data_IF_179567585121
#
_entry.id   IF_179567585121
#
_cell.length_a   1.000
_cell.length_b   1.000
_cell.length_c   1.000
_cell.angle_alpha   90.00
_cell.angle_beta   90.00
_cell.angle_gamma   90.00
#
_symmetry.space_group_name_H-M   'P 1'
#
loop_
_entity.id
_entity.type
_entity.pdbx_description
1 polymer ?
#
# COMPACT_ATOMS: atom_id res chain seq x y z
N UNK A 1 -0.56 16.46 42.50
CA UNK A 1 -1.54 15.64 41.73
C UNK A 1 -0.78 14.39 41.36
N UNK A 2 -2.16 13.51 41.97
CA UNK A 2 -1.09 11.82 41.10
C UNK A 2 -1.83 12.37 39.84
N UNK A 3 -1.13 11.67 38.67
CA UNK A 3 -1.32 11.21 37.66
C UNK A 3 -2.46 10.34 37.00
N UNK A 4 -3.38 10.30 37.04
CA UNK A 4 -4.38 9.92 36.38
C UNK A 4 -3.94 8.45 35.43
N UNK A 5 -3.09 8.02 35.21
CA UNK A 5 -2.54 7.14 34.43
C UNK A 5 -4.34 6.20 34.01
N UNK A 6 -5.13 6.07 33.12
CA UNK A 6 -5.67 5.80 32.30
C UNK A 6 -4.64 4.20 31.40
N UNK A 7 -4.90 2.97 32.76
CA UNK A 7 -4.48 2.01 31.57
C UNK A 7 -4.75 1.44 30.37
N UNK A 8 -6.27 2.43 30.43
CA UNK A 8 -7.08 1.66 29.42
C UNK A 8 -6.18 1.74 28.17
N UNK A 9 -6.11 0.58 27.23
CA UNK A 9 -6.32 -0.30 26.29
C UNK A 9 -6.77 -1.05 25.67
N UNK A 10 -7.43 -0.48 24.17
CA UNK A 10 -8.19 -1.17 23.49
C UNK A 10 -7.95 -2.97 23.32
N UNK A 11 -8.74 -3.92 23.64
CA UNK A 11 -8.70 -5.32 23.36
C UNK A 11 -9.89 -5.58 22.59
N UNK A 12 -10.59 -4.84 21.57
CA UNK A 12 -11.40 -5.41 20.89
C UNK A 12 -11.05 -4.71 19.59
N UNK A 13 -10.17 -4.70 18.95
CA UNK A 13 -9.76 -3.75 17.91
C UNK A 13 -10.75 -4.13 16.40
N UNK A 14 -11.68 -3.59 15.84
CA UNK A 14 -12.02 -3.76 14.27
C UNK A 14 -10.89 -2.84 13.32
N UNK A 15 -10.68 -3.62 12.21
CA UNK A 15 -10.12 -3.02 11.59
C UNK A 15 -10.81 -2.91 10.02
N UNK A 16 -11.20 -1.43 9.49
CA UNK A 16 -11.58 -1.42 8.30
C UNK A 16 -10.81 -0.98 7.01
N UNK A 17 -9.46 -1.56 7.02
CA UNK A 17 -8.26 -0.82 6.21
C UNK A 17 -7.07 -2.22 6.29
N UNK A 18 -6.72 -2.32 5.02
CA UNK A 18 -5.49 -3.35 5.59
C UNK A 18 -4.33 -2.58 6.24
N UNK A 19 -4.30 -1.49 5.79
CA UNK A 19 -2.76 -0.33 6.79
C UNK A 19 -3.06 -0.56 8.33
N UNK A 20 -4.35 -0.44 8.55
CA UNK A 20 -4.25 -0.27 10.62
C UNK A 20 -3.84 -2.25 10.79
N UNK A 21 -4.36 -3.29 10.23
CA UNK A 21 -3.85 -4.76 10.39
C UNK A 21 -2.98 -4.58 10.31
N UNK A 22 -1.97 -4.61 9.38
CA UNK A 22 -0.79 -4.55 8.87
C UNK A 22 -0.05 -3.66 10.27
N UNK A 23 -0.13 -2.37 10.39
CA UNK A 23 0.80 -1.71 11.40
C UNK A 23 0.37 -2.81 12.94
N UNK A 24 -1.09 -3.06 13.09
CA UNK A 24 -0.97 -3.93 14.76
C UNK A 24 -0.37 -5.37 14.27
N UNK A 25 -0.28 -6.11 13.71
CA UNK A 25 0.76 -7.33 13.19
C UNK A 25 2.18 -6.76 13.45
N UNK A 26 2.84 -5.63 13.14
CA UNK A 26 4.02 -5.31 13.17
C UNK A 26 4.36 -5.27 14.66
N UNK A 27 3.13 -4.20 15.45
CA UNK A 27 3.22 -3.44 16.82
C UNK A 27 2.80 -4.93 17.40
N UNK A 28 2.95 -6.33 17.26
CA UNK A 28 2.47 -7.60 17.98
C UNK A 28 1.25 -7.58 18.69
N UNK A 29 0.22 -7.11 17.87
CA UNK A 29 -1.05 -6.96 18.68
C UNK A 29 -2.31 -6.96 17.94
N UNK A 30 -2.23 -8.35 17.44
CA UNK A 30 -2.81 -8.74 15.80
C UNK A 30 -3.92 -9.97 17.11
N UNK A 31 -3.57 -10.02 17.77
CA UNK A 31 -4.74 -10.85 18.74
C UNK A 31 -5.88 -9.52 19.69
N UNK A 32 -5.73 -8.74 19.54
CA UNK A 32 -6.79 -7.80 19.76
C UNK A 32 -7.54 -7.70 18.80
N UNK A 33 -7.13 -7.84 16.97
CA UNK A 33 -8.34 -7.51 15.95
C UNK A 33 -9.64 -8.75 16.42
N UNK A 34 -10.75 -8.17 16.28
CA UNK A 34 -12.03 -9.23 16.91
C UNK A 34 -12.56 -9.17 15.20
N UNK A 35 -12.37 -8.00 14.21
CA UNK A 35 -13.11 -8.26 12.61
C UNK A 35 -12.36 -7.41 11.93
N UNK A 36 -12.47 -8.11 10.79
CA UNK A 36 -11.39 -7.05 9.84
C UNK A 36 -12.38 -7.35 8.35
N UNK A 37 -11.89 -6.83 7.07
CA UNK A 37 -12.45 -6.43 5.76
C UNK A 37 -11.86 -8.01 5.63
N UNK A 38 -12.07 -8.38 4.08
CA UNK A 38 -11.66 -9.63 3.25
C UNK A 38 -10.10 -8.79 2.57
N UNK A 39 -10.19 -7.14 2.20
CA UNK A 39 -8.91 -6.83 2.13
C UNK A 39 -7.85 -6.90 3.07
N UNK A 40 -8.29 -6.83 4.46
CA UNK A 40 -7.23 -7.02 5.44
C UNK A 40 -6.43 -8.58 5.46
N UNK A 41 -7.09 -9.93 5.11
CA UNK A 41 -7.41 -10.80 4.75
C UNK A 41 -6.67 -11.26 4.09
N UNK A 42 -6.73 -10.50 2.83
CA UNK A 42 -5.87 -10.78 1.61
C UNK A 42 -3.86 -10.20 1.80
N UNK A 43 -3.61 -9.32 3.05
CA UNK A 43 -2.82 -8.42 2.80
C UNK A 43 -1.77 -9.31 3.94
N UNK A 44 -2.77 -9.39 5.23
CA UNK A 44 -2.44 -9.94 6.49
C UNK A 44 -2.65 -11.34 6.60
N UNK A 45 -2.56 -12.39 5.93
CA UNK A 45 -3.70 -13.58 6.48
C UNK A 45 -3.52 -14.65 7.42
N UNK A 46 -2.85 -14.03 8.38
CA UNK A 46 -2.97 -14.08 9.98
C UNK A 46 -4.15 -14.17 10.69
N UNK A 47 -4.72 -13.18 10.10
CA UNK A 47 -6.11 -12.74 10.66
C UNK A 47 -7.11 -13.82 10.45
N UNK A 48 -6.78 -14.39 9.07
CA UNK A 48 -7.83 -16.04 9.14
C UNK A 48 -7.86 -16.86 9.66
N UNK A 49 -7.29 -17.13 10.55
CA UNK A 49 -6.83 -17.65 11.83
C UNK A 49 -7.60 -17.30 13.48
N UNK A 50 -8.04 -17.93 14.02
CA UNK A 50 -8.31 -16.88 15.65
C UNK A 50 -9.62 -16.55 15.95
N UNK A 51 -10.62 -17.00 14.69
CA UNK A 51 -12.62 -16.59 15.29
C UNK A 51 -12.48 -15.31 14.72
N UNK A 52 -11.82 -14.83 14.00
CA UNK A 52 -12.12 -13.48 13.77
C UNK A 52 -13.66 -13.48 12.92
N UNK A 53 -14.04 -12.14 12.74
CA UNK A 53 -15.30 -11.39 11.86
C UNK A 53 -14.35 -11.05 10.69
N UNK A 54 -14.89 -11.70 9.56
CA UNK A 54 -14.73 -11.00 8.21
C UNK A 54 -16.18 -9.77 8.14
N UNK A 55 -15.81 -8.59 7.79
CA UNK A 55 -17.20 -7.27 7.37
C UNK A 55 -16.60 -7.48 6.59
N UNK A 56 -17.56 -6.16 5.55
CA UNK A 56 -17.50 -5.58 4.60
C UNK A 56 -16.12 -4.60 4.77
N UNK A 57 -15.82 -3.75 4.00
CA UNK A 57 -14.63 -2.50 4.19
C UNK A 57 -15.28 -1.41 4.42
N UNK A 58 -14.34 0.05 4.74
CA UNK A 58 -14.62 1.00 4.98
C UNK A 58 -15.49 1.91 4.01
N UNK A 59 -16.16 1.15 2.78
CA UNK A 59 -17.30 1.64 1.65
C UNK A 59 -18.45 1.57 1.74
N UNK A 60 -18.17 -0.17 2.11
CA UNK A 60 -19.90 -0.53 2.30
C UNK A 60 -20.09 -0.44 3.60
N UNK A 61 -19.41 -1.03 4.51
CA UNK A 61 -19.21 -1.49 5.72
C UNK A 61 -20.14 -0.43 6.83
N UNK A 62 -21.56 -1.39 6.99
CA UNK A 62 -22.36 -0.97 8.11
C UNK A 62 -22.42 -0.97 9.95
N UNK A 63 -22.83 -0.08 10.33
CA UNK A 63 -22.34 -0.04 11.69
C UNK A 63 -22.97 -0.87 12.38
N UNK A 64 -24.19 -1.95 11.72
CA UNK A 64 -24.51 -2.90 12.54
C UNK A 64 -23.69 -4.06 12.72
N UNK A 65 -22.40 -4.25 11.17
CA UNK A 65 -21.57 -5.64 11.07
C UNK A 65 -20.71 -5.13 12.36
N UNK A 66 -20.40 -4.01 12.18
CA UNK A 66 -19.19 -3.51 13.12
C UNK A 66 -19.12 -3.66 14.49
N UNK A 67 -20.58 -3.23 14.76
CA UNK A 67 -20.99 -3.29 16.24
C UNK A 67 -21.02 -4.81 16.85
N UNK A 68 -21.58 -5.14 15.81
CA UNK A 68 -21.96 -7.30 16.14
C UNK A 68 -20.30 -7.66 17.18
N UNK A 69 -19.50 -7.11 16.24
CA UNK A 69 -18.04 -7.44 16.85
C UNK A 69 -17.87 -7.09 18.34
N UNK A 70 -18.57 -6.16 18.77
CA UNK A 70 -18.19 -5.28 20.12
C UNK A 70 -17.78 -4.95 20.13
N UNK A 71 -16.44 -4.05 19.42
CA UNK A 71 -15.42 -3.23 19.62
C UNK A 71 -15.32 -1.79 20.68
N UNK A 72 -14.08 -2.17 21.15
CA UNK A 72 -13.73 -0.74 22.10
C UNK A 72 -13.30 0.11 21.30
N UNK A 73 -12.17 -0.35 20.14
CA UNK A 73 -11.67 1.10 18.84
C UNK A 73 -12.34 0.29 17.85
N UNK A 74 -12.24 1.09 16.90
CA UNK A 74 -12.07 0.94 15.18
C UNK A 74 -12.02 1.50 14.69
N UNK A 75 -10.48 1.37 13.53
CA UNK A 75 -9.85 1.99 12.96
C UNK A 75 -10.23 1.46 11.22
N UNK A 76 -10.02 2.91 10.66
CA UNK A 76 -10.27 3.17 9.17
C UNK A 76 -9.24 4.06 8.83
N UNK A 77 -9.16 4.22 7.52
CA UNK A 77 -8.76 4.71 6.38
C UNK A 77 -9.81 5.75 5.85
N UNK A 78 -9.44 6.57 4.94
CA UNK A 78 -10.35 7.29 3.80
C UNK A 78 -10.56 6.26 2.70
N UNK A 79 -11.40 6.11 2.15
CA UNK A 79 -12.56 6.67 1.98
C UNK A 79 -13.54 6.29 3.60
N UNK A 80 -14.60 6.85 4.13
CA UNK A 80 -15.60 6.49 5.26
C UNK A 80 -16.75 6.52 4.52
N UNK A 81 -17.51 5.48 5.69
CA UNK A 81 -19.40 6.00 5.22
C UNK A 81 -19.25 6.93 6.41
N UNK A 82 -19.67 7.68 5.81
CA UNK A 82 -20.33 8.96 7.21
C UNK A 82 -21.41 8.41 8.29
N UNK A 83 -22.28 7.37 7.48
CA UNK A 83 -23.27 6.91 8.30
C UNK A 83 -22.92 6.09 9.37
N UNK A 84 -21.73 5.04 8.78
CA UNK A 84 -21.01 4.34 10.10
C UNK A 84 -20.52 4.66 11.68
N UNK A 85 -20.33 5.76 10.67
CA UNK A 85 -18.98 6.70 11.21
C UNK A 85 -20.16 6.98 12.64
N UNK A 86 -21.18 8.12 12.28
CA UNK A 86 -21.79 8.68 12.53
C UNK A 86 -22.43 7.55 14.04
N UNK A 87 -23.28 5.93 13.87
CA UNK A 87 -23.81 5.10 14.55
C UNK A 87 -22.72 4.51 15.46
N UNK A 88 -21.50 4.57 15.10
CA UNK A 88 -20.08 3.96 15.80
C UNK A 88 -19.97 4.64 17.17
N UNK A 89 -19.74 6.66 16.65
CA UNK A 89 -19.56 7.11 17.40
C UNK A 89 -20.78 7.32 18.92
N UNK A 90 -22.31 7.47 18.09
CA UNK A 90 -22.81 7.11 19.29
C UNK A 90 -23.54 5.73 19.69
N UNK A 91 -22.87 4.70 19.52
CA UNK A 91 -22.88 3.50 20.17
C UNK A 91 -21.64 3.92 21.40
N UNK A 92 -21.22 4.59 21.59
CA UNK A 92 -19.77 5.34 22.45
C UNK A 92 -18.73 4.58 22.15
N UNK A 93 -18.55 4.02 20.97
CA UNK A 93 -16.97 3.18 20.95
C UNK A 93 -16.14 4.42 19.97
N UNK A 94 -14.96 4.31 20.64
CA UNK A 94 -13.60 4.96 19.82
C UNK A 94 -13.61 4.90 18.51
N UNK A 95 -13.19 6.05 17.55
CA UNK A 95 -13.08 5.74 16.32
C UNK A 95 -11.91 6.84 15.85
N UNK A 96 -10.84 5.57 15.27
CA UNK A 96 -9.45 6.74 14.82
C UNK A 96 -9.21 6.37 13.31
N UNK A 97 -9.57 7.60 12.97
CA UNK A 97 -10.09 7.97 11.68
C UNK A 97 -8.39 8.13 10.78
N UNK A 98 -7.71 7.36 10.01
CA UNK A 98 -6.50 7.67 9.16
C UNK A 98 -6.59 8.17 7.55
N UNK A 99 -5.53 9.17 7.42
CA UNK A 99 -6.27 9.82 6.09
C UNK A 99 -4.18 10.35 5.96
N UNK A 100 -3.70 9.24 5.97
CA UNK A 100 -2.04 9.66 5.42
C UNK A 100 -1.97 10.29 3.73
N UNK A 101 -1.08 11.19 3.38
CA UNK A 101 -0.51 11.08 2.34
C UNK A 101 0.72 11.40 1.78
N UNK A 102 1.82 11.31 2.91
CA UNK A 102 3.14 10.85 2.91
C UNK A 102 3.65 9.88 3.60
N UNK A 103 4.99 10.00 3.83
CA UNK A 103 5.78 8.74 4.25
C UNK A 103 5.56 8.95 5.74
N UNK A 104 5.69 10.53 6.05
CA UNK A 104 5.49 11.13 7.13
C UNK A 104 4.36 10.84 7.99
N UNK A 105 3.10 11.10 7.51
CA UNK A 105 1.72 10.98 8.05
C UNK A 105 1.62 8.87 8.12
N UNK A 106 2.33 8.30 7.45
CA UNK A 106 2.29 7.17 7.95
C UNK A 106 2.96 6.61 9.14
N UNK A 107 4.38 7.13 9.47
CA UNK A 107 5.09 7.09 10.54
C UNK A 107 3.90 7.97 11.95
N UNK A 108 3.38 9.03 11.58
CA UNK A 108 2.28 9.42 12.26
C UNK A 108 1.07 8.23 12.69
N UNK A 109 0.64 7.56 11.90
CA UNK A 109 -0.43 6.51 11.73
C UNK A 109 0.07 5.71 12.70
N UNK A 110 1.42 4.73 12.55
CA UNK A 110 2.30 3.83 13.32
C UNK A 110 1.92 4.42 14.52
N UNK A 111 2.45 5.65 14.79
CA UNK A 111 2.89 6.02 16.21
C UNK A 111 1.15 6.32 16.96
N UNK A 112 0.86 6.59 16.35
CA UNK A 112 -0.98 6.85 16.65
C UNK A 112 -1.44 5.78 17.63
N UNK A 113 -1.48 5.17 16.09
CA UNK A 113 -2.07 3.23 16.61
C UNK A 113 -1.62 2.31 17.69
N UNK A 114 0.01 2.59 17.55
CA UNK A 114 0.90 1.86 18.87
C UNK A 114 0.27 2.78 19.87
N UNK A 115 0.07 4.07 20.17
CA UNK A 115 -0.03 5.38 21.07
C UNK A 115 -1.92 4.25 21.82
N UNK A 116 -2.28 3.89 21.22
CA UNK A 116 -3.48 3.71 21.36
C UNK A 116 -3.45 2.63 21.70
N UNK A 117 -2.79 1.43 21.38
CA UNK A 117 -2.73 -0.28 21.76
C UNK A 117 -1.81 0.02 22.37
N UNK A 118 -1.00 0.66 23.11
CA UNK A 118 0.09 0.41 24.50
C UNK A 118 0.83 -0.18 23.51
N UNK A 119 1.50 0.23 22.80
CA UNK A 119 2.75 -0.53 21.86
C UNK A 119 3.49 0.43 21.81
N UNK A 120 3.80 2.42 22.39
CA UNK A 120 4.37 2.92 21.63
C UNK A 120 5.90 2.50 21.33
N UNK A 121 6.87 1.80 22.12
CA UNK A 121 7.95 1.91 22.01
C UNK A 121 8.12 0.66 21.08
N UNK A 122 7.30 -0.41 20.33
CA UNK A 122 7.79 -0.88 18.96
C UNK A 122 6.71 -0.39 18.10
N UNK A 123 5.73 0.92 18.38
CA UNK A 123 6.20 1.56 16.98
C UNK A 123 7.10 2.40 16.74
N UNK A 124 8.44 2.95 17.58
CA UNK A 124 9.14 3.75 17.27
C UNK A 124 9.80 3.07 16.70
N UNK A 125 10.39 1.78 16.87
CA UNK A 125 10.94 0.73 16.54
C UNK A 125 10.86 0.38 15.23
N UNK A 126 9.06 0.26 14.51
CA UNK A 126 9.09 0.06 13.25
C UNK A 126 9.06 0.93 12.41
N UNK A 127 8.68 2.14 12.93
CA UNK A 127 9.22 3.34 12.58
C UNK A 127 10.88 3.72 12.23
N UNK A 128 11.83 3.52 12.92
CA UNK A 128 12.96 3.56 12.71
C UNK A 128 13.53 2.79 11.70
N UNK A 129 12.92 1.59 11.62
CA UNK A 129 13.29 0.30 10.50
C UNK A 129 12.88 0.76 9.75
N UNK A 130 11.68 1.36 9.23
CA UNK A 130 11.41 1.57 7.50
C UNK A 130 12.26 2.92 7.29
N UNK A 131 12.87 3.69 8.53
CA UNK A 131 13.65 5.15 7.64
C UNK A 131 14.69 4.72 7.43
N UNK A 132 15.32 3.51 8.53
CA UNK A 132 16.77 3.09 8.00
C UNK A 132 16.20 2.08 6.22
N UNK A 133 15.61 0.94 6.43
CA UNK A 133 15.78 0.43 5.12
C UNK A 133 15.67 1.52 3.82
N UNK A 134 15.01 2.45 4.04
CA UNK A 134 14.71 3.57 2.89
C UNK A 134 16.00 4.33 2.43
N UNK A 135 16.80 4.30 4.00
CA UNK A 135 18.38 5.22 3.88
C UNK A 135 19.03 4.79 3.19
N UNK A 136 19.13 3.15 3.34
CA UNK A 136 19.88 2.14 2.21
C UNK A 136 19.92 2.10 1.62
N UNK A 137 18.31 2.17 1.07
CA UNK A 137 18.23 1.90 -0.71
C UNK A 137 18.45 3.63 -1.11
N UNK A 138 18.24 4.73 -0.54
CA UNK A 138 18.79 6.15 -1.08
C UNK A 138 20.80 6.25 -1.21
N UNK A 139 21.07 5.36 -0.13
CA UNK A 139 22.70 5.61 -0.18
C UNK A 139 23.13 5.04 -1.09
N UNK A 140 22.05 3.51 -1.35
CA UNK A 140 23.25 2.80 -2.70
C UNK A 140 22.94 3.37 -4.24
N UNK A 141 21.46 4.30 -4.37
CA UNK A 141 21.25 4.66 -5.78
C UNK A 141 22.27 6.03 -5.68
N UNK A 142 22.37 6.53 -4.61
CA UNK A 142 23.15 8.23 -4.61
C UNK A 142 24.32 7.89 -5.74
N UNK A 143 24.22 8.81 -6.83
CA UNK A 143 24.73 9.50 -8.01
C UNK A 143 24.47 8.47 -9.52
N UNK A 144 23.58 7.61 -9.28
CA UNK A 144 22.82 7.01 -10.45
C UNK A 144 22.52 8.27 -11.16
N UNK A 145 22.03 7.94 -12.64
CA UNK A 145 21.28 8.85 -13.35
C UNK A 145 19.62 8.31 -12.43
N UNK A 146 18.69 9.23 -12.51
CA UNK A 146 17.43 9.30 -12.05
C UNK A 146 16.60 9.26 -13.56
N UNK A 147 16.31 8.01 -13.61
CA UNK A 147 15.25 7.62 -14.44
C UNK A 147 13.08 8.08 -14.33
N UNK A 148 12.85 9.03 -15.45
CA UNK A 148 11.78 9.00 -14.88
C UNK A 148 10.09 7.65 -14.89
N UNK A 149 9.71 7.82 -14.10
CA UNK A 149 9.29 6.84 -13.54
C UNK A 149 7.54 7.12 -13.51
N UNK A 150 6.66 6.30 -14.08
CA UNK A 150 5.54 6.47 -13.99
C UNK A 150 4.78 5.65 -13.14
N UNK A 151 4.03 5.64 -12.05
CA UNK A 151 3.34 4.50 -11.31
C UNK A 151 1.62 5.20 -11.07
N UNK A 152 1.05 3.82 -11.31
CA UNK A 152 -0.71 3.74 -11.63
C UNK A 152 -1.25 2.56 -10.45
N UNK A 153 -1.86 3.18 -9.88
CA UNK A 153 -2.92 2.81 -8.74
C UNK A 153 -4.24 2.36 -9.48
N UNK A 154 -4.33 2.57 -10.46
CA UNK A 154 -6.00 2.57 -10.64
C UNK A 154 -6.01 2.71 -12.57
N UNK A 155 -6.23 1.82 -12.95
CA UNK A 155 -6.24 1.62 -14.78
C UNK A 155 -7.20 2.34 -15.64
N UNK A 156 -8.83 2.22 -14.72
CA UNK A 156 -9.77 3.05 -14.92
C UNK A 156 -11.20 3.64 -14.22
N UNK A 157 -11.02 5.26 -14.11
CA UNK A 157 -9.62 5.97 -14.85
C UNK A 157 -8.65 5.43 -14.53
N UNK A 158 -7.49 6.29 -15.28
CA UNK A 158 -6.03 6.04 -14.90
C UNK A 158 -5.58 7.06 -13.67
N UNK A 159 -5.20 6.69 -12.62
CA UNK A 159 -5.07 7.07 -11.05
C UNK A 159 -3.00 6.80 -11.16
N UNK A 160 -2.67 8.28 -10.98
CA UNK A 160 -1.14 8.04 -10.48
C UNK A 160 -1.21 7.64 -8.65
N UNK A 161 -0.26 7.00 -8.71
CA UNK A 161 -0.34 6.38 -7.59
C UNK A 161 -0.25 7.95 -6.34
N UNK A 162 -0.24 7.33 -5.11
CA UNK A 162 -0.18 8.49 -3.89
C UNK A 162 1.17 8.99 -3.88
N UNK A 163 1.03 10.11 -2.94
CA UNK A 163 2.72 10.92 -2.94
C UNK A 163 3.31 9.73 -2.09
N UNK A 164 3.41 8.85 -1.36
CA UNK A 164 4.02 8.21 -0.15
C UNK A 164 5.20 7.55 -1.82
N UNK A 165 3.91 7.13 -2.49
CA UNK A 165 4.52 5.97 -3.74
C UNK A 165 5.65 6.66 -4.62
N UNK A 166 5.26 8.34 -4.46
CA UNK A 166 6.28 9.00 -5.24
C UNK A 166 7.44 9.51 -5.00
N UNK A 167 7.18 9.70 -3.06
CA UNK A 167 8.68 9.56 -2.27
C UNK A 167 9.32 8.30 -1.95
N UNK A 168 8.85 7.35 -2.53
CA UNK A 168 9.54 6.17 -2.84
C UNK A 168 9.75 5.98 -3.92
N UNK A 169 9.24 6.27 -5.09
CA UNK A 169 10.14 6.25 -5.98
C UNK A 169 11.50 7.27 -5.85
N UNK A 170 11.48 8.34 -5.46
CA UNK A 170 12.41 9.14 -5.30
C UNK A 170 13.60 8.59 -4.28
N UNK A 171 13.32 7.81 -3.56
CA UNK A 171 14.19 7.52 -2.72
C UNK A 171 14.85 5.90 -3.41
N UNK A 172 14.34 5.74 -4.12
CA UNK A 172 14.48 4.73 -5.04
C UNK A 172 15.80 5.00 -6.40
N UNK A 173 15.68 6.25 -6.48
CA UNK A 173 16.48 7.05 -7.03
C UNK A 173 15.80 7.28 -8.40
N UNK A 174 14.61 7.30 -8.75
CA UNK A 174 13.48 7.77 -10.00
C UNK A 174 13.51 8.90 -9.93
N UNK A 175 12.58 9.40 -11.06
CA UNK A 175 11.48 10.70 -10.58
C UNK A 175 10.46 10.16 -11.03
N UNK A 176 9.51 10.99 -10.38
CA UNK A 176 8.29 10.44 -10.61
C UNK A 176 7.39 11.06 -11.24
N UNK A 177 6.57 10.97 -12.14
CA UNK A 177 5.90 11.67 -13.45
C UNK A 177 4.55 11.67 -13.13
N UNK A 178 4.05 12.86 -13.00
CA UNK A 178 2.62 13.52 -13.12
C UNK A 178 2.45 13.80 -11.37
N UNK A 179 1.01 14.38 -11.45
CA UNK A 179 0.33 14.79 -9.68
C UNK A 179 0.22 13.26 -8.74
N UNK A 180 0.42 13.12 -8.01
CA UNK A 180 0.71 11.50 -7.00
C UNK A 180 -1.11 11.85 -6.99
N UNK A 181 -1.79 11.07 -7.47
CA UNK A 181 -3.23 10.32 -6.86
C UNK A 181 -4.40 11.26 -7.64
N UNK A 182 -3.87 11.82 -8.70
CA UNK A 182 -4.33 12.64 -9.98
C UNK A 182 -4.83 11.93 -10.94
N UNK A 183 -5.99 11.78 -11.45
CA UNK A 183 -6.15 11.31 -12.65
C UNK A 183 -5.85 11.64 -13.72
N UNK A 184 -5.31 11.43 -14.79
CA UNK A 184 -4.81 11.44 -15.82
C UNK A 184 -4.83 10.58 -17.23
N UNK A 185 -4.42 11.05 -18.36
CA UNK A 185 -5.04 10.74 -19.48
C UNK A 185 -3.62 9.61 -20.30
N UNK A 186 -4.29 8.47 -21.27
CA UNK A 186 -3.09 7.85 -21.67
C UNK A 186 -2.50 8.96 -22.46
N UNK A 187 -3.24 9.44 -23.68
CA UNK A 187 -2.04 10.68 -24.10
C UNK A 187 -1.00 11.96 -23.42
N UNK A 188 -1.57 12.15 -22.07
CA UNK A 188 -0.49 12.93 -21.29
C UNK A 188 0.56 12.53 -20.53
N UNK A 189 0.60 11.06 -20.39
CA UNK A 189 1.18 9.73 -20.16
C UNK A 189 2.28 9.44 -21.02
N UNK A 190 2.09 8.90 -22.48
CA UNK A 190 2.91 9.05 -23.28
C UNK A 190 3.23 10.24 -23.99
N UNK A 191 2.86 12.02 -23.77
CA UNK A 191 3.77 12.93 -23.72
C UNK A 191 4.86 13.10 -23.08
N UNK A 192 4.61 12.82 -21.67
CA UNK A 192 5.79 12.59 -20.94
C UNK A 192 7.05 11.98 -20.87
N UNK A 193 6.81 10.75 -21.90
CA UNK A 193 7.76 9.58 -22.49
C UNK A 193 8.58 8.76 -21.03
N UNK A 194 7.77 8.28 -19.87
CA UNK A 194 8.25 7.29 -19.11
C UNK A 194 9.56 6.59 -19.57
N UNK A 195 10.54 6.72 -19.17
CA UNK A 195 11.27 5.36 -19.02
C UNK A 195 11.15 4.23 -18.01
N UNK A 196 10.45 4.34 -17.21
CA UNK A 196 9.58 3.15 -16.56
C UNK A 196 8.60 3.16 -16.34
N UNK A 197 7.72 2.00 -16.22
CA UNK A 197 6.03 2.20 -16.38
C UNK A 197 5.56 0.72 -15.15
N UNK A 198 4.98 1.36 -13.92
CA UNK A 198 4.81 0.51 -13.06
C UNK A 198 3.30 0.74 -12.86
N UNK A 199 2.73 -0.42 -12.70
CA UNK A 199 0.96 -0.45 -12.39
C UNK A 199 1.00 -1.44 -11.33
N UNK A 200 0.80 -1.49 -10.26
CA UNK A 200 -0.07 -1.18 -8.82
C UNK A 200 -1.83 -1.13 -8.79
N UNK A 201 -2.38 -1.81 -9.22
CA UNK A 201 -3.33 -1.92 -9.49
C UNK A 201 -4.61 -2.31 -8.19
N UNK A 202 -4.93 -1.67 -7.05
CA UNK A 202 -5.95 -2.01 -6.38
C UNK A 202 -6.76 -3.16 -6.42
N UNK A 203 -6.39 -4.17 -5.64
CA UNK A 203 -7.04 -5.09 -5.78
C UNK A 203 -6.72 -6.12 -6.82
N UNK A 204 -6.04 -6.06 -7.68
CA UNK A 204 -5.23 -6.60 -8.69
C UNK A 204 -4.29 -7.83 -8.27
N UNK A 205 -3.56 -7.49 -7.35
CA UNK A 205 -1.88 -8.28 -7.00
C UNK A 205 -1.33 -7.82 -8.06
N UNK A 206 -0.36 -9.12 -8.63
CA UNK A 206 0.43 -9.29 -9.40
C UNK A 206 -0.05 -9.27 -10.70
N UNK A 207 -1.69 -9.15 -10.85
CA UNK A 207 -2.26 -9.99 -11.81
C UNK A 207 -2.84 -8.70 -13.11
N UNK A 208 -1.96 -7.39 -12.97
CA UNK A 208 -2.17 -6.42 -14.27
C UNK A 208 -1.92 -7.33 -15.53
N UNK A 209 -2.64 -6.84 -16.55
CA UNK A 209 -2.64 -7.24 -17.89
C UNK A 209 -1.58 -6.40 -18.36
N UNK A 210 -0.21 -6.38 -18.61
CA UNK A 210 0.74 -5.04 -18.82
C UNK A 210 0.79 -5.24 -20.40
N UNK A 211 0.70 -6.14 -21.07
CA UNK A 211 0.52 -6.41 -23.02
C UNK A 211 -0.79 -5.64 -23.53
N UNK A 212 -2.18 -5.92 -22.41
CA UNK A 212 -3.19 -5.06 -23.06
C UNK A 212 -3.15 -3.66 -22.30
N UNK A 213 -2.77 -3.21 -21.61
CA UNK A 213 -2.50 -1.96 -20.92
C UNK A 213 -1.92 -1.14 -21.98
N UNK A 214 0.09 -1.93 -22.78
CA UNK A 214 0.65 -1.26 -23.74
C UNK A 214 -0.09 -0.91 -24.66
N UNK A 215 -0.71 -2.35 -24.89
CA UNK A 215 -1.73 -2.17 -26.83
C UNK A 215 -2.94 -0.93 -26.80
N UNK A 216 -3.69 -1.42 -25.61
CA UNK A 216 -4.84 -0.55 -25.47
C UNK A 216 -4.80 0.97 -25.21
N UNK A 217 -3.47 1.16 -24.89
CA UNK A 217 -3.62 2.74 -24.29
C UNK A 217 -2.49 3.11 -25.64
N UNK A 218 -2.16 2.18 -26.81
CA UNK A 218 -1.02 2.54 -27.99
C UNK A 218 -0.06 3.45 -27.66
N UNK A 219 0.56 2.71 -26.41
CA UNK A 219 1.84 3.12 -25.88
C UNK A 219 3.48 2.78 -26.40
N UNK A 220 3.54 2.21 -27.69
CA UNK A 220 4.28 0.91 -27.78
C UNK A 220 5.66 2.29 -28.42
N UNK A 221 5.53 3.16 -28.78
CA UNK A 221 6.68 4.28 -28.88
C UNK A 221 7.09 4.85 -27.27
N UNK A 222 6.63 4.96 -26.43
CA UNK A 222 7.26 4.59 -24.99
C UNK A 222 8.41 4.43 -24.73
N UNK A 223 9.31 4.87 -24.05
CA UNK A 223 10.55 4.46 -24.36
C UNK A 223 10.78 3.86 -23.22
N UNK A 224 9.77 3.20 -21.96
CA UNK A 224 9.53 1.96 -21.20
C UNK A 224 9.41 0.93 -21.85
N UNK A 225 8.34 0.98 -22.95
CA UNK A 225 8.14 -0.17 -23.93
C UNK A 225 9.39 -0.77 -24.38
N UNK A 226 9.95 -0.06 -24.99
CA UNK A 226 10.79 -0.18 -25.99
C UNK A 226 12.46 -0.83 -25.44
N UNK A 227 12.85 -0.38 -24.11
CA UNK A 227 13.52 -1.23 -23.06
C UNK A 227 13.03 -2.13 -22.25
N UNK A 228 11.84 -2.30 -22.55
CA UNK A 228 10.92 -3.74 -21.53
C UNK A 228 10.68 -3.35 -20.16
N UNK A 229 10.71 -2.17 -19.63
CA UNK A 229 10.58 -1.75 -18.48
C UNK A 229 9.35 -1.30 -18.34
N UNK A 230 8.30 -2.28 -18.25
CA UNK A 230 7.07 -2.18 -17.74
C UNK A 230 7.21 -3.13 -16.84
N UNK A 231 6.54 -2.98 -15.75
CA UNK A 231 5.85 -3.69 -14.42
C UNK A 231 5.17 -3.53 -13.93
N UNK A 232 4.86 -4.83 -13.25
CA UNK A 232 3.56 -5.03 -12.08
C UNK A 232 4.59 -5.26 -11.11
N UNK A 233 4.00 -4.22 -9.95
CA UNK A 233 4.26 -4.61 -8.88
C UNK A 233 2.59 -4.95 -7.80
N UNK A 234 2.86 -5.73 -6.91
CA UNK A 234 1.62 -5.79 -6.49
C UNK A 234 0.96 -4.81 -5.52
N UNK A 235 -0.21 -4.36 -5.44
CA UNK A 235 -0.76 -3.27 -4.87
C UNK A 235 -0.79 -2.86 -3.49
N UNK A 236 -0.89 -4.43 -2.61
CA UNK A 236 -0.39 -4.35 -1.20
C UNK A 236 1.25 -3.99 -0.58
N UNK A 237 1.83 -3.43 -1.46
CA UNK A 237 3.36 -3.22 -1.64
C UNK A 237 3.75 -1.75 -1.63
N UNK A 238 2.11 -0.95 -2.33
CA UNK A 238 2.61 0.40 -2.85
C UNK A 238 1.43 0.77 -2.49
N UNK A 239 0.19 0.18 -2.63
CA UNK A 239 -1.29 0.93 -1.81
C UNK A 239 -1.61 0.61 -0.83
N UNK A 240 -0.84 -0.41 0.43
CA UNK A 240 -1.28 -0.24 1.94
C UNK A 240 -0.22 0.36 2.45
N UNK A 241 -0.50 1.65 2.70
CA UNK A 241 0.29 2.90 3.59
C UNK A 241 0.80 2.42 5.01
N UNK A 242 1.25 1.41 5.10
CA UNK A 242 1.80 0.45 6.44
C UNK A 242 3.71 0.01 6.11
N UNK A 243 4.12 -0.45 7.06
CA UNK A 243 5.43 -1.39 7.37
C UNK A 243 5.44 -2.20 6.00
N UNK A 244 5.01 -2.54 4.85
CA UNK A 244 4.89 -3.38 3.80
C UNK A 244 5.42 -2.69 2.93
N UNK A 245 5.82 -1.29 2.61
CA UNK A 245 6.04 -0.34 1.57
C UNK A 245 7.16 -0.33 1.48
N UNK A 246 8.25 -0.61 2.65
CA UNK A 246 9.59 -0.73 2.38
C UNK A 246 9.88 -1.93 1.52
N UNK A 247 9.22 -3.16 0.97
CA UNK A 247 9.11 -4.52 -0.12
C UNK A 247 8.77 -3.50 -1.09
N UNK A 248 8.08 -2.34 -1.21
CA UNK A 248 7.45 -1.99 -2.06
C UNK A 248 8.93 -1.29 -2.65
N UNK A 249 9.41 -0.43 -1.72
CA UNK A 249 10.54 0.20 -2.28
C UNK A 249 11.36 -0.64 -2.84
N UNK A 250 11.99 -1.57 -2.27
CA UNK A 250 12.56 -2.43 -3.07
C UNK A 250 12.95 -3.12 -4.01
N UNK A 251 11.38 -3.25 -4.39
CA UNK A 251 10.39 -3.07 -5.70
C UNK A 251 10.82 -2.03 -6.89
N UNK A 252 10.41 -1.33 -6.37
CA UNK A 252 10.73 0.26 -7.04
C UNK A 252 12.42 0.23 -7.29
N UNK A 253 13.01 -0.19 -6.51
CA UNK A 253 14.75 -0.07 -6.51
C UNK A 253 15.13 -1.35 -7.94
N UNK A 254 14.46 -2.02 -7.76
CA UNK A 254 14.79 -3.20 -8.75
C UNK A 254 14.30 -3.31 -10.05
N UNK A 255 13.25 -2.01 -10.20
CA UNK A 255 12.41 -1.79 -11.19
C UNK A 255 13.16 -0.91 -12.20
N UNK A 256 14.21 0.23 -11.71
CA UNK A 256 14.37 1.33 -11.43
C UNK A 256 16.00 1.12 -12.21
N UNK A 257 16.56 0.09 -11.47
CA UNK A 257 17.77 -0.63 -11.81
C UNK A 257 18.14 -1.70 -11.77
N UNK A 258 17.51 -2.53 -12.57
CA UNK A 258 17.70 -3.54 -13.10
C UNK A 258 19.50 -4.37 -12.78
N UNK A 259 19.43 -5.68 -12.00
CA UNK A 259 20.65 -6.12 -11.73
C UNK A 259 21.56 -5.56 -10.58
N UNK A 260 21.14 -4.43 -10.00
CA UNK A 260 21.80 -3.77 -9.15
C UNK A 260 20.88 -4.17 -7.65
N UNK A 261 19.61 -4.46 -7.80
CA UNK A 261 19.00 -5.01 -6.23
C UNK A 261 18.36 -6.55 -7.00
N UNK A 262 18.08 -7.51 -5.64
CA UNK A 262 17.57 -8.42 -6.02
C UNK A 262 15.96 -8.27 -6.41
N UNK A 263 15.66 -9.25 -7.17
CA UNK A 263 14.71 -9.08 -7.90
C UNK A 263 13.70 -9.90 -7.09
N UNK A 264 12.75 -8.59 -6.49
CA UNK A 264 11.41 -9.89 -5.48
C UNK A 264 10.52 -10.29 -6.06
N UNK A 265 9.88 -11.58 -5.03
CA UNK A 265 8.98 -12.37 -5.74
C UNK A 265 7.77 -11.93 -6.15
N UNK A 266 7.28 -10.53 -6.23
CA UNK A 266 6.14 -9.70 -6.22
C UNK A 266 6.19 -8.49 -7.31
N UNK A 267 7.41 -8.57 -7.69
CA UNK A 267 7.77 -7.84 -9.17
C UNK A 267 7.45 -8.90 -10.64
N UNK A 268 6.93 -8.29 -11.54
CA UNK A 268 6.64 -8.89 -12.81
C UNK A 268 6.77 -8.13 -14.10
N UNK A 269 7.90 -8.28 -14.62
CA UNK A 269 8.44 -7.47 -15.99
C UNK A 269 6.97 -8.38 -16.87
N UNK A 270 6.89 -7.31 -17.94
CA UNK A 270 6.68 -7.11 -19.30
C UNK A 270 7.10 -8.67 -19.99
N UNK A 271 7.41 -8.40 -19.95
CA UNK A 271 9.20 -9.93 -20.61
C UNK A 271 9.07 -10.89 -20.16
N UNK A 272 8.88 -11.36 -19.07
CA UNK A 272 8.37 -12.58 -18.40
C UNK A 272 7.29 -13.24 -18.79
N UNK A 273 6.27 -12.38 -19.34
CA UNK A 273 5.13 -13.08 -19.66
C UNK A 273 5.13 -13.38 -21.61
N UNK A 274 5.99 -13.08 -22.41
CA UNK A 274 6.49 -13.44 -23.65
C UNK A 274 6.98 -14.66 -23.35
N UNK A 275 8.06 -15.06 -22.63
CA UNK A 275 8.34 -16.11 -22.43
C UNK A 275 7.32 -17.56 -22.68
N UNK A 276 6.40 -17.45 -21.31
CA UNK A 276 5.01 -17.95 -21.18
C UNK A 276 4.54 -18.60 -22.10
N UNK A 277 4.74 -17.74 -22.87
CA UNK A 277 3.11 -17.67 -24.20
C UNK A 277 3.85 -18.69 -25.20
N UNK A 278 5.48 -18.63 -25.58
CA UNK A 278 5.82 -19.27 -26.08
C UNK A 278 6.31 -20.60 -25.71
N UNK A 279 6.06 -20.92 -24.55
CA UNK A 279 6.47 -22.18 -24.29
C UNK A 279 4.97 -23.12 -24.28
N UNK A 280 3.90 -22.02 -24.39
CA UNK A 280 2.56 -22.81 -24.22
C UNK A 280 2.26 -23.23 -26.20
N UNK A 281 3.15 -22.36 -26.69
CA UNK A 281 2.76 -22.90 -28.58
C UNK A 281 3.92 -23.88 -29.08
N UNK A 282 4.71 -24.72 -28.35
CA UNK A 282 5.28 -25.51 -28.66
C UNK A 282 4.99 -27.10 -28.29
N UNK A 283 3.56 -27.18 -27.65
CA UNK A 283 2.75 -28.36 -27.45
C UNK A 283 2.12 -28.83 -29.09
#
# INVERSE_FOLDING_TARGET
MSAVTSDYTPQRVVCLQPSATVILAALGRLDRVVACTKYCADVCPEVKSGGRSIIADSWTAQSRQILAARPDLVIAAVPYQEKAVVEILKAGVRFLGLAPKTLADIYCDIATIAGAVGASQRGQTVIANMQQEIEKVRKRVKGRRRLRVYCEEWGKPLIASQRWVAELVEAAGGEFLGDPGAQSSAESILAMDPEVVVAAWCGAGDRVPLEKIVRDRKWQPMSAIREGRVYCISDELLNTPAPTLVRGLQALAAAIHPGSFPQPERLRCISDTRVRTDAHRSD
#
